data_IF_442984448747
#
_entry.id   IF_442984448747
#
_cell.length_a   1.000
_cell.length_b   1.000
_cell.length_c   1.000
_cell.angle_alpha   90.00
_cell.angle_beta   90.00
_cell.angle_gamma   90.00
#
_symmetry.space_group_name_H-M   'P 1'
#
loop_
_entity.id
_entity.type
_entity.pdbx_description
1 polymer ?
#
# COMPACT_ATOMS: atom_id res chain seq x y z
N UNK A 1 -3.30 -13.06 -7.57
CA UNK A 1 -3.97 -12.67 -6.88
C UNK A 1 -3.05 -11.61 -5.43
N UNK A 2 -3.02 -10.46 -5.65
CA UNK A 2 -1.57 -9.66 -4.53
C UNK A 2 -3.19 -8.99 -3.46
N UNK A 3 -2.23 -9.28 -2.27
CA UNK A 3 -3.15 -8.38 -1.14
C UNK A 3 -2.06 -6.81 -0.97
N UNK A 4 -2.99 -5.97 -0.60
CA UNK A 4 -1.94 -5.13 0.32
C UNK A 4 -2.57 -4.89 1.46
N UNK A 5 -1.47 -4.80 2.59
CA UNK A 5 -1.84 -4.30 3.60
C UNK A 5 -0.89 -3.13 3.98
N UNK A 6 -1.80 -1.99 4.65
CA UNK A 6 -1.16 -0.80 5.44
C UNK A 6 -1.47 -0.85 6.43
N UNK A 7 -0.30 -0.65 7.13
CA UNK A 7 -0.01 -0.50 8.23
C UNK A 7 0.09 1.16 8.86
N UNK A 8 -0.94 1.72 9.72
CA UNK A 8 -0.37 3.11 10.22
C UNK A 8 0.02 2.97 11.73
N UNK A 9 1.06 3.71 11.95
CA UNK A 9 1.68 4.00 13.29
C UNK A 9 1.04 3.66 14.71
N UNK A 10 -0.56 4.07 14.51
CA UNK A 10 -1.44 3.70 15.91
C UNK A 10 -1.88 2.34 15.30
N UNK A 11 -1.53 1.11 14.82
CA UNK A 11 -1.74 0.36 14.37
C UNK A 11 -3.34 -0.02 13.83
N UNK A 12 -3.43 1.08 13.31
CA UNK A 12 -5.15 0.99 12.33
C UNK A 12 -4.16 -0.28 10.79
N UNK A 13 -5.07 -0.55 10.37
CA UNK A 13 -5.12 -1.86 9.55
C UNK A 13 -5.63 -1.32 7.99
N UNK A 14 -5.97 -1.63 7.11
CA UNK A 14 -6.35 -1.46 5.94
C UNK A 14 -5.95 -2.67 5.50
N UNK A 15 -7.33 -3.25 4.69
CA UNK A 15 -6.16 -4.25 3.37
C UNK A 15 -7.46 -4.68 2.25
N UNK A 16 -6.68 -5.05 1.05
CA UNK A 16 -7.15 -4.72 -0.34
C UNK A 16 -6.51 -5.81 -0.80
N UNK A 17 -7.28 -6.18 -2.12
CA UNK A 17 -7.18 -7.20 -2.87
C UNK A 17 -6.73 -6.92 -4.54
N UNK A 18 -5.95 -7.62 -5.09
CA UNK A 18 -6.19 -7.33 -6.39
C UNK A 18 -5.30 -8.12 -7.54
N UNK A 19 -5.67 -7.96 -8.89
CA UNK A 19 -4.67 -9.08 -9.94
C UNK A 19 -3.56 -8.11 -9.87
N UNK A 20 -3.25 -6.80 -9.71
CA UNK A 20 -2.04 -6.07 -9.86
C UNK A 20 -1.84 -4.70 -8.87
N UNK A 21 -0.91 -4.58 -8.78
CA UNK A 21 -0.65 -3.08 -7.76
C UNK A 21 0.13 -1.90 -8.50
N UNK A 22 0.10 -0.93 -8.28
CA UNK A 22 0.99 0.37 -8.72
C UNK A 22 1.23 1.12 -7.61
N UNK A 23 2.27 1.55 -7.65
CA UNK A 23 3.24 2.86 -6.53
C UNK A 23 2.73 3.95 -7.44
N UNK A 24 2.49 5.38 -7.31
CA UNK A 24 2.99 6.39 -7.29
C UNK A 24 3.56 7.45 -6.15
N UNK A 25 4.93 7.55 -6.46
CA UNK A 25 5.70 7.88 -5.30
C UNK A 25 4.93 10.07 -5.18
N UNK A 26 4.86 10.28 -5.85
CA UNK A 26 4.57 11.63 -6.35
C UNK A 26 3.07 12.24 -5.55
N UNK A 27 2.14 10.84 -5.80
CA UNK A 27 0.76 10.84 -4.99
C UNK A 27 0.72 10.39 -3.61
N UNK A 28 1.81 9.47 -3.24
CA UNK A 28 1.72 8.64 -1.79
C UNK A 28 0.77 7.79 -2.08
N UNK A 29 0.50 7.22 -3.30
CA UNK A 29 -0.91 6.10 -3.55
C UNK A 29 -0.62 4.97 -3.90
N UNK A 30 -1.42 4.09 -4.07
CA UNK A 30 -1.35 2.89 -4.17
C UNK A 30 -2.98 2.42 -5.32
N UNK A 31 -2.25 2.09 -6.10
CA UNK A 31 -3.69 1.60 -7.04
C UNK A 31 -3.22 0.25 -6.97
N UNK A 32 -5.12 -0.73 -6.86
CA UNK A 32 -4.92 -1.97 -7.23
C UNK A 32 -6.05 -1.87 -8.25
N UNK A 33 -5.88 -3.25 -8.85
CA UNK A 33 -6.97 -3.47 -10.12
C UNK A 33 -7.95 -4.00 -9.75
N UNK A 34 -9.22 -3.18 -9.89
CA UNK A 34 -10.38 -3.56 -9.59
C UNK A 34 -11.03 -2.53 -8.04
N UNK A 35 -10.34 -1.62 -7.96
CA UNK A 35 -10.27 -0.57 -6.46
C UNK A 35 -11.02 0.49 -7.58
N UNK A 36 -11.98 1.11 -7.36
CA UNK A 36 -12.37 2.56 -8.23
C UNK A 36 -11.40 3.79 -7.85
N UNK A 37 -10.80 3.74 -6.74
CA UNK A 37 -9.72 4.74 -5.20
C UNK A 37 -8.56 4.42 -5.53
N UNK A 38 -7.79 4.76 -5.56
CA UNK A 38 -6.35 5.30 -4.96
C UNK A 38 -6.41 4.83 -3.35
N UNK A 39 -5.41 3.96 -2.66
CA UNK A 39 -5.55 4.15 -1.39
C UNK A 39 -4.29 4.71 -0.97
N UNK A 40 -4.53 6.22 -0.68
CA UNK A 40 -3.69 7.22 -0.03
C UNK A 40 -2.69 7.15 0.89
N UNK A 41 -1.15 6.70 1.02
CA UNK A 41 -1.05 6.72 2.29
C UNK A 41 -0.77 8.19 3.04
N UNK A 42 -0.87 7.57 4.75
CA UNK A 42 -0.52 9.24 5.35
C UNK A 42 0.93 8.63 6.19
N UNK A 43 1.45 9.85 6.43
CA UNK A 43 2.81 9.96 7.20
C UNK A 43 3.13 9.16 7.73
N UNK A 44 3.92 8.18 7.56
CA UNK A 44 4.36 7.11 8.41
C UNK A 44 3.43 5.38 8.39
N UNK A 45 2.60 5.58 7.66
CA UNK A 45 1.93 4.45 6.74
C UNK A 45 3.30 3.90 5.79
N UNK A 46 3.36 2.06 6.00
CA UNK A 46 3.53 1.11 5.46
C UNK A 46 2.81 0.50 4.67
N UNK A 47 3.00 0.21 3.89
CA UNK A 47 1.62 -0.90 2.52
C UNK A 47 2.91 -1.87 2.40
N UNK A 48 2.33 -3.38 2.91
CA UNK A 48 3.04 -4.09 2.11
C UNK A 48 2.07 -5.09 1.13
N UNK A 49 2.89 -5.29 -0.09
CA UNK A 49 2.37 -5.81 -1.26
C UNK A 49 2.27 -7.47 -0.75
N UNK A 50 2.15 -8.59 -0.62
CA UNK A 50 1.66 -9.84 -0.59
C UNK A 50 1.29 -10.77 -1.53
N UNK A 51 2.01 -11.59 -2.31
CA UNK A 51 1.39 -13.04 -2.88
C UNK A 51 0.59 -13.39 -1.92
N UNK A 52 -0.03 -14.68 -2.87
CA UNK A 52 -1.02 -15.68 -2.51
C UNK A 52 -1.21 -16.45 -1.69
N UNK A 53 0.75 -16.46 -1.28
CA UNK A 53 1.64 -17.54 0.04
C UNK A 53 1.36 -16.64 1.47
N UNK A 54 0.93 -15.14 1.40
CA UNK A 54 1.72 -14.62 2.22
C UNK A 54 3.04 -13.94 2.34
N UNK A 55 3.52 -14.18 1.29
CA UNK A 55 4.91 -13.51 1.16
C UNK A 55 4.68 -12.06 0.94
N UNK A 56 5.29 -11.19 1.88
CA UNK A 56 5.69 -9.84 1.42
C UNK A 56 6.52 -9.25 -0.09
N UNK A 57 6.46 -9.46 -1.29
CA UNK A 57 7.04 -9.29 -2.57
C UNK A 57 7.68 -7.32 -2.92
N UNK A 58 6.39 -7.20 -1.91
CA UNK A 58 6.58 -5.37 -2.19
C UNK A 58 6.50 -4.50 -0.86
N UNK A 59 7.27 -3.43 -0.46
CA UNK A 59 6.98 -1.95 0.59
C UNK A 59 7.32 -1.14 0.52
N UNK A 60 5.78 -0.18 -0.03
CA UNK A 60 6.22 1.10 0.31
C UNK A 60 5.66 1.84 1.30
N UNK A 61 6.57 3.16 1.77
CA UNK A 61 6.54 3.94 2.84
C UNK A 61 6.30 5.42 2.43
N UNK A 62 5.43 6.01 2.90
CA UNK A 62 4.96 7.21 2.48
C UNK A 62 6.21 8.17 3.68
N UNK A 63 7.05 8.67 1.83
CA UNK A 63 8.35 9.03 2.46
C UNK A 63 7.95 10.32 3.17
N UNK A 64 8.46 11.28 3.79
CA UNK A 64 7.99 12.42 4.53
C UNK A 64 9.60 12.86 4.00
N UNK A 65 9.37 13.82 2.63
CA UNK A 65 10.37 14.41 2.14
C UNK A 65 10.49 15.53 3.08
N UNK A 66 11.85 15.34 4.27
CA UNK A 66 12.83 16.37 4.66
C UNK A 66 12.83 17.88 4.03
N UNK A 67 12.46 18.59 4.22
CA UNK A 67 13.05 19.55 3.46
C UNK A 67 14.13 20.28 3.85
#
# INVERSE_FOLDING_TARGET
MLTVKVMSPNGGEEIHCGLSVGFNPNQQSISVAGLERNIVLHPNDVAYVMNSNGKTVSQYRHMTRSQ
#
